data_IF_201017870842
#
_entry.id   IF_201017870842
#
_cell.length_a   1.000
_cell.length_b   1.000
_cell.length_c   1.000
_cell.angle_alpha   90.00
_cell.angle_beta   90.00
_cell.angle_gamma   90.00
#
_symmetry.space_group_name_H-M   'P 1'
#
loop_
_entity.id
_entity.type
_entity.pdbx_description
1 polymer ?
#
# COMPACT_ATOMS: atom_id res chain seq x y z
N UNK A 1 12.95 -6.24 -6.67
CA UNK A 1 12.77 -6.17 -5.15
C UNK A 1 13.47 -7.26 -4.46
N UNK A 2 14.42 -6.07 -3.47
CA UNK A 2 14.64 -6.80 -2.31
C UNK A 2 13.60 -6.86 -1.71
N UNK A 3 13.76 -8.53 -0.75
CA UNK A 3 12.63 -8.48 0.35
C UNK A 3 12.88 -7.36 1.44
N UNK A 4 12.04 -6.43 1.46
CA UNK A 4 12.29 -5.24 2.76
C UNK A 4 11.38 -5.86 3.55
N UNK A 5 11.68 -5.10 4.91
CA UNK A 5 11.28 -5.02 6.13
C UNK A 5 10.93 -4.01 6.32
N UNK A 6 9.40 -2.97 6.73
CA UNK A 6 9.30 -1.63 6.83
C UNK A 6 9.04 -1.56 8.42
N UNK A 7 9.94 -0.12 8.42
CA UNK A 7 9.97 0.41 10.08
C UNK A 7 9.23 1.85 10.05
N UNK A 8 9.24 2.27 10.54
CA UNK A 8 8.82 3.48 10.92
C UNK A 8 9.76 4.66 10.36
N UNK A 9 11.45 3.95 10.50
CA UNK A 9 12.69 4.54 9.87
C UNK A 9 12.08 4.92 8.30
N UNK A 10 11.52 3.83 7.52
CA UNK A 10 11.52 3.62 6.56
C UNK A 10 10.56 4.60 5.73
N UNK A 11 9.60 5.23 6.61
CA UNK A 11 8.50 6.14 6.46
C UNK A 11 9.17 7.56 6.22
N UNK A 12 10.55 8.15 6.28
CA UNK A 12 11.16 9.39 6.20
C UNK A 12 10.78 10.66 6.85
N UNK A 13 9.76 10.66 7.47
CA UNK A 13 8.72 11.24 8.14
C UNK A 13 7.71 11.27 6.93
N UNK A 14 7.42 10.64 6.27
CA UNK A 14 6.15 10.52 5.85
C UNK A 14 4.95 10.05 6.03
N UNK A 15 3.71 9.88 6.04
CA UNK A 15 2.42 9.70 6.21
C UNK A 15 2.40 8.23 4.53
N UNK A 16 2.30 7.01 5.39
CA UNK A 16 2.25 5.66 4.16
C UNK A 16 0.84 5.17 4.24
N UNK A 17 0.44 4.96 2.55
CA UNK A 17 -0.66 4.38 2.58
C UNK A 17 -0.14 3.04 2.07
N UNK A 18 -0.57 2.05 2.85
CA UNK A 18 -0.10 0.36 2.89
C UNK A 18 -1.30 -0.45 2.38
N UNK A 19 -0.97 -0.59 1.30
CA UNK A 19 -1.68 -1.89 0.08
C UNK A 19 -1.11 -3.40 0.51
N UNK A 20 -2.08 -4.20 1.21
CA UNK A 20 -2.05 -5.87 1.21
C UNK A 20 -2.52 -6.26 -0.09
N UNK A 21 -1.53 -7.30 -0.52
CA UNK A 21 -2.35 -7.55 -1.91
C UNK A 21 -1.68 -9.35 -2.11
N UNK A 22 -1.98 -10.00 -3.36
CA UNK A 22 -1.44 -11.18 -3.58
C UNK A 22 -1.58 -11.13 -5.18
N UNK A 23 -0.60 -12.03 -5.57
CA UNK A 23 -0.62 -11.99 -7.28
C UNK A 23 -2.13 -12.66 -7.23
N UNK A 24 -2.20 -13.85 -7.01
CA UNK A 24 -3.54 -14.73 -7.41
C UNK A 24 -5.27 -13.68 -6.91
N UNK A 25 -4.82 -12.79 -6.12
CA UNK A 25 -6.08 -11.57 -6.23
C UNK A 25 -6.62 -10.89 -6.95
N UNK A 26 -7.81 -11.28 -7.47
CA UNK A 26 -8.35 -10.76 -8.78
C UNK A 26 -8.59 -8.80 -7.91
N UNK A 27 -9.28 -9.04 -7.10
CA UNK A 27 -9.79 -7.51 -6.25
C UNK A 27 -8.53 -6.38 -6.42
N UNK A 28 -7.79 -7.24 -5.44
CA UNK A 28 -6.08 -6.40 -5.74
C UNK A 28 -5.42 -5.80 -6.85
N UNK A 29 -5.85 -6.73 -7.80
CA UNK A 29 -5.10 -6.43 -9.57
C UNK A 29 -6.07 -5.51 -9.62
N UNK A 30 -7.31 -5.47 -9.75
CA UNK A 30 -7.97 -4.31 -10.45
C UNK A 30 -8.13 -2.64 -9.70
N UNK A 31 -7.14 -3.39 -8.82
CA UNK A 31 -7.36 -1.51 -7.71
C UNK A 31 -6.43 -1.04 -7.84
N UNK A 32 -4.93 -1.33 -8.58
CA UNK A 32 -3.47 -0.94 -8.62
C UNK A 32 -3.47 -0.34 -9.67
N UNK A 33 -4.35 0.42 -10.75
CA UNK A 33 -3.95 1.29 -11.67
C UNK A 33 -4.34 2.69 -10.74
N UNK A 34 -5.67 2.57 -9.93
CA UNK A 34 -5.96 3.70 -9.50
C UNK A 34 -5.05 4.12 -7.67
N UNK A 35 -3.89 2.90 -8.00
CA UNK A 35 -3.08 2.99 -6.54
C UNK A 35 -1.87 3.60 -6.91
N UNK A 36 -1.45 3.73 -8.16
CA UNK A 36 -0.59 4.14 -9.04
C UNK A 36 -0.63 5.42 -9.56
N UNK A 37 -2.22 5.81 -9.72
CA UNK A 37 -2.31 7.19 -9.98
C UNK A 37 -2.49 7.93 -8.75
N UNK A 38 -2.78 7.80 -7.88
CA UNK A 38 -2.72 8.52 -6.17
C UNK A 38 -1.12 8.15 -5.90
N UNK A 39 -0.69 7.13 -6.41
CA UNK A 39 0.70 7.54 -5.72
C UNK A 39 1.42 8.87 -6.77
N UNK A 40 1.14 9.03 -8.15
CA UNK A 40 1.69 10.67 -9.12
C UNK A 40 1.32 11.33 -8.51
N UNK A 41 0.21 11.49 -7.97
CA UNK A 41 -0.42 12.73 -6.90
C UNK A 41 0.00 13.20 -5.87
N UNK A 42 0.29 12.28 -4.76
CA UNK A 42 -0.06 12.11 -3.19
C UNK A 42 1.86 11.92 -2.86
N UNK A 43 2.91 11.84 -3.68
CA UNK A 43 3.90 11.72 -3.31
C UNK A 43 4.43 12.70 -3.50
N UNK A 44 4.54 13.63 -4.02
CA UNK A 44 4.56 15.26 -3.70
C UNK A 44 4.13 15.83 -2.30
N UNK A 45 3.21 15.36 -1.81
CA UNK A 45 2.32 16.10 -0.87
C UNK A 45 2.83 15.53 0.67
N UNK A 46 3.53 14.29 0.83
CA UNK A 46 4.00 13.71 1.96
C UNK A 46 3.48 12.10 2.11
N UNK A 47 3.44 11.94 1.28
CA UNK A 47 2.75 10.13 0.94
C UNK A 47 3.92 9.18 0.70
N UNK A 48 4.11 8.06 1.17
CA UNK A 48 4.81 6.80 1.00
C UNK A 48 3.99 5.71 0.01
N UNK A 49 3.33 5.67 -0.59
CA UNK A 49 2.69 4.14 -0.98
C UNK A 49 3.39 2.97 -1.40
N UNK A 50 2.99 2.07 -0.21
CA UNK A 50 3.69 0.67 -0.71
C UNK A 50 2.28 -0.77 -0.31
N UNK A 51 3.06 -1.29 -1.39
CA UNK A 51 2.04 -2.62 -1.75
C UNK A 51 2.98 -3.92 -1.14
N UNK A 52 2.09 -4.56 -0.04
CA UNK A 52 2.81 -5.19 0.74
C UNK A 52 2.41 -6.97 0.37
N UNK A 53 2.83 -7.95 0.29
CA UNK A 53 2.71 -9.09 -0.21
C UNK A 53 3.51 -10.08 1.04
N UNK A 54 2.99 -11.18 1.15
CA UNK A 54 3.34 -12.37 2.20
C UNK A 54 3.51 -12.96 1.23
N UNK A 55 3.84 -12.90 -0.03
CA UNK A 55 4.54 -14.28 -1.18
C UNK A 55 5.50 -14.63 -0.80
N UNK A 56 6.56 -15.37 -1.70
CA UNK A 56 7.74 -15.43 -2.09
C UNK A 56 8.45 -14.57 -2.72
N UNK A 57 9.34 -13.56 -2.20
CA UNK A 57 9.93 -12.17 -3.07
C UNK A 57 10.37 -12.90 -4.67
N UNK A 58 10.37 -14.30 -5.28
CA UNK A 58 10.35 -14.65 -6.75
C UNK A 58 9.15 -14.16 -7.38
N UNK A 59 7.81 -14.83 -6.53
CA UNK A 59 6.49 -14.15 -6.83
C UNK A 59 6.47 -13.17 -6.76
N UNK A 60 6.52 -12.56 -5.96
CA UNK A 60 6.22 -10.91 -6.42
C UNK A 60 7.36 -10.26 -7.26
N UNK A 61 8.58 -10.47 -7.64
CA UNK A 61 9.09 -10.14 -8.76
C UNK A 61 8.56 -10.30 -9.79
N UNK A 62 8.39 -11.49 -10.29
CA UNK A 62 7.80 -11.90 -11.17
C UNK A 62 6.58 -10.96 -12.07
N UNK A 63 5.66 -10.69 -10.77
CA UNK A 63 4.69 -9.66 -11.11
C UNK A 63 4.89 -8.09 -11.56
N UNK A 64 5.99 -7.74 -10.20
CA UNK A 64 6.50 -6.85 -10.90
C UNK A 64 7.27 -6.59 -12.10
N UNK A 65 8.09 -7.67 -12.55
CA UNK A 65 8.65 -7.34 -13.66
C UNK A 65 7.74 -7.89 -15.08
N UNK A 66 6.30 -7.99 -14.67
CA UNK A 66 5.60 -8.27 -16.17
C UNK A 66 4.38 -6.75 -15.80
N UNK A 67 4.60 -6.21 -14.89
CA UNK A 67 3.75 -4.43 -14.69
C UNK A 67 4.29 -3.26 -14.79
N UNK A 68 3.97 -2.08 -15.16
CA UNK A 68 4.27 -1.05 -15.12
C UNK A 68 3.99 -0.08 -13.91
N UNK A 69 4.40 -0.66 -12.83
CA UNK A 69 3.84 0.19 -11.06
C UNK A 69 5.51 0.67 -11.10
N UNK A 70 4.80 2.18 -10.20
CA UNK A 70 6.16 2.59 -9.87
C UNK A 70 6.34 2.95 -8.41
N UNK A 71 5.04 2.68 -7.50
CA UNK A 71 4.85 2.51 -6.05
C UNK A 71 6.00 0.96 -5.91
N UNK A 72 6.24 1.64 -4.09
CA UNK A 72 7.37 0.53 -3.66
C UNK A 72 6.08 -0.72 -3.14
N UNK A 73 7.34 -2.03 -3.82
CA UNK A 73 6.53 -3.18 -3.48
C UNK A 73 7.58 -3.79 -1.91
N UNK A 74 6.60 -4.05 -1.15
CA UNK A 74 7.19 -5.01 -0.13
C UNK A 74 7.14 -6.15 0.52
N UNK A 75 7.69 -7.26 1.12
CA UNK A 75 7.66 -8.32 1.37
C UNK A 75 7.42 -8.84 3.30
N UNK A 76 6.01 -9.11 3.58
CA UNK A 76 5.88 -9.60 5.12
C UNK A 76 6.27 -10.82 5.35
N UNK A 77 7.11 -10.97 5.77
CA UNK A 77 7.44 -12.46 6.21
C UNK A 77 6.56 -13.51 6.72
N UNK A 78 5.27 -12.73 7.85
CA UNK A 78 4.69 -13.52 8.46
C UNK A 78 3.26 -13.85 8.16
N UNK A 79 2.33 -14.64 8.68
CA UNK A 79 1.17 -14.79 7.92
C UNK A 79 0.13 -13.55 8.14
N UNK A 80 -0.63 -13.03 7.01
CA UNK A 80 -1.21 -11.93 7.49
C UNK A 80 -2.06 -11.39 8.91
N UNK A 81 -2.75 -12.99 9.42
CA UNK A 81 -3.71 -12.98 10.49
C UNK A 81 -2.79 -12.43 11.72
N UNK A 82 -1.57 -12.20 11.66
CA UNK A 82 -0.71 -11.97 12.47
C UNK A 82 -1.25 -9.76 12.81
N UNK A 83 -1.37 -9.70 12.01
CA UNK A 83 -2.19 -8.35 11.73
C UNK A 83 -3.42 -8.04 11.65
N UNK A 84 -3.98 -8.90 12.01
CA UNK A 84 -5.48 -9.27 12.02
C UNK A 84 -6.08 -8.60 10.51
N UNK A 85 -5.60 -9.30 9.57
CA UNK A 85 -5.75 -9.05 8.28
C UNK A 85 -6.33 -10.70 7.62
N UNK A 86 -7.41 -11.11 7.50
CA UNK A 86 -8.38 -11.93 6.62
C UNK A 86 -8.66 -11.90 5.57
N UNK A 87 -8.73 -10.91 4.93
CA UNK A 87 -8.97 -10.95 3.60
C UNK A 87 -8.26 -9.67 2.82
N UNK A 88 -8.25 -9.95 1.77
CA UNK A 88 -7.79 -8.83 0.94
C UNK A 88 -8.70 -8.34 -0.29
N UNK A 89 -8.35 -7.10 -1.18
CA UNK A 89 -7.08 -6.54 -0.57
C UNK A 89 -7.25 -5.52 0.97
N UNK A 90 -6.37 -5.32 1.57
CA UNK A 90 -6.72 -4.61 2.86
C UNK A 90 -6.21 -3.13 3.04
N UNK A 91 -6.47 -1.99 2.99
CA UNK A 91 -5.58 -0.76 3.11
C UNK A 91 -5.85 0.26 4.15
N UNK A 92 -4.26 0.72 4.72
CA UNK A 92 -4.67 1.27 5.80
C UNK A 92 -3.47 2.56 5.37
N UNK A 93 -3.95 3.50 6.19
CA UNK A 93 -3.41 5.06 6.35
C UNK A 93 -2.21 4.97 7.96
N UNK A 94 -0.88 4.93 7.72
CA UNK A 94 -0.10 4.95 8.90
C UNK A 94 0.70 6.69 8.73
N UNK A 95 0.50 7.46 10.15
CA UNK A 95 1.67 8.12 10.25
C UNK A 95 2.89 8.12 10.49
N UNK A 96 3.72 9.44 10.59
CA UNK A 96 5.15 8.97 10.63
C UNK A 96 5.63 8.20 11.60
N UNK A 97 4.60 7.95 12.29
CA UNK A 97 4.92 7.59 14.00
C UNK A 97 4.36 5.88 13.95
N UNK A 98 3.49 5.50 13.06
CA UNK A 98 3.52 3.92 13.29
C UNK A 98 1.71 4.00 13.10
N UNK A 99 1.35 5.40 13.69
CA UNK A 99 0.19 5.28 14.21
C UNK A 99 -1.10 4.86 13.26
N UNK A 100 -2.08 3.70 13.33
CA UNK A 100 -3.08 3.55 11.99
C UNK A 100 -4.37 4.90 12.13
N UNK A 101 -3.88 5.18 11.36
CA UNK A 101 -5.11 6.60 11.18
C UNK A 101 -6.50 6.07 9.87
N UNK A 102 -6.41 5.48 9.31
CA UNK A 102 -7.56 4.77 8.38
C UNK A 102 -7.47 3.31 7.75
N UNK A 103 -8.38 2.67 7.80
CA UNK A 103 -8.13 0.84 7.41
C UNK A 103 -9.46 0.85 6.42
N UNK A 104 -9.48 -0.16 5.53
CA UNK A 104 -10.58 -0.44 4.70
C UNK A 104 -10.45 -1.77 3.86
N UNK A 105 -11.02 -2.30 4.20
CA UNK A 105 -11.27 -3.90 3.40
C UNK A 105 -11.67 -4.03 2.38
N UNK A 106 -11.40 -4.84 1.28
CA UNK A 106 -11.99 -4.62 0.16
C UNK A 106 -11.33 -3.77 -1.14
N UNK A 107 -11.53 -3.95 -2.25
CA UNK A 107 -11.02 -3.01 -3.50
C UNK A 107 -11.93 -1.29 -3.49
N UNK A 108 -11.13 -0.67 -3.82
CA UNK A 108 -11.65 0.69 -3.47
C UNK A 108 -10.85 1.55 -5.13
N UNK A 109 -12.00 2.33 -5.57
CA UNK A 109 -11.11 2.99 -6.68
C UNK A 109 -10.37 4.42 -5.80
N UNK A 110 -9.09 4.53 -5.48
CA UNK A 110 -8.51 5.17 -4.73
C UNK A 110 -8.44 6.84 -5.62
N UNK A 111 -8.50 6.80 -6.47
CA UNK A 111 -8.08 8.10 -7.12
C UNK A 111 -8.61 9.18 -7.66
N UNK A 112 -10.06 8.75 -6.90
CA UNK A 112 -11.26 9.36 -7.54
C UNK A 112 -11.31 10.92 -6.13
N UNK A 113 -11.82 11.98 -6.61
CA UNK A 113 -12.17 12.96 -5.66
C UNK A 113 -12.36 12.70 -4.24
N UNK A 114 -12.83 11.83 -3.88
CA UNK A 114 -13.55 11.70 -2.65
C UNK A 114 -12.16 11.09 -1.89
N UNK A 115 -11.36 10.14 -2.17
CA UNK A 115 -10.72 9.14 -1.40
C UNK A 115 -9.15 10.32 -1.56
N UNK A 116 -8.90 11.25 -2.60
CA UNK A 116 -7.72 12.11 -2.38
C UNK A 116 -8.18 13.06 -1.41
N UNK A 117 -9.21 13.45 -1.20
CA UNK A 117 -9.68 14.54 0.16
C UNK A 117 -9.52 13.73 1.44
N UNK A 118 -9.72 12.29 1.42
CA UNK A 118 -9.45 11.41 2.69
C UNK A 118 -7.81 11.52 2.64
N UNK A 119 -7.18 11.07 1.64
CA UNK A 119 -5.75 11.17 2.02
C UNK A 119 -4.99 12.48 2.54
N UNK A 120 -6.10 13.45 2.20
CA UNK A 120 -5.40 15.48 2.35
C UNK A 120 -5.91 15.36 3.50
N UNK A 121 -6.69 14.54 4.20
CA UNK A 121 -6.99 15.16 5.45
C UNK A 121 -6.16 15.05 6.45
N UNK A 122 -5.43 13.73 6.21
CA UNK A 122 -4.58 13.41 7.60
C UNK A 122 -3.33 14.39 7.66
N UNK A 123 -2.75 15.03 6.07
CA UNK A 123 -1.48 15.91 6.36
C UNK A 123 -1.92 17.58 6.75
N UNK A 124 -2.98 17.29 7.21
CA UNK A 124 -3.39 19.04 7.90
C UNK A 124 -3.01 18.96 9.36
N UNK A 125 -3.12 17.79 10.15
CA UNK A 125 -2.69 17.39 11.46
C UNK A 125 -1.52 18.09 11.73
#
# INVERSE_FOLDING_TARGET
>A
MEGKILTVDDLDGKMAFINFWATWCKPCLQEMPSIESVKAILENEGYVIIAVSNEDKDRIQGFIDQNDYSFEFAQFALGLESLNIYSLPASYIVDAKGELLFEHMGAREWDNEENLKLFRSYLKN
#
